data_IF_010546185805
#
_entry.id   IF_010546185805
#
_cell.length_a   1.000
_cell.length_b   1.000
_cell.length_c   1.000
_cell.angle_alpha   90.00
_cell.angle_beta   90.00
_cell.angle_gamma   90.00
#
_symmetry.space_group_name_H-M   'P 1'
#
loop_
_entity.id
_entity.type
_entity.pdbx_description
1 polymer ?
#
# COMPACT_ATOMS: atom_id res chain seq x y z
N UNK A 1 10.39 -7.49 -19.59
CA UNK A 1 10.07 -7.20 -18.55
C UNK A 1 8.48 -6.99 -18.67
N UNK A 2 7.88 -7.31 -17.92
CA UNK A 2 6.57 -8.00 -17.87
C UNK A 2 5.44 -6.81 -18.23
N UNK A 3 4.53 -6.45 -19.38
CA UNK A 3 3.78 -5.02 -19.11
C UNK A 3 2.91 -5.06 -17.84
N UNK A 4 2.95 -5.98 -16.50
CA UNK A 4 2.72 -5.63 -15.53
C UNK A 4 3.22 -4.98 -14.76
N UNK A 5 4.76 -5.40 -14.68
CA UNK A 5 5.62 -4.71 -13.96
C UNK A 5 5.43 -3.40 -13.98
N UNK A 6 5.13 -2.49 -15.32
CA UNK A 6 5.06 -1.08 -15.75
C UNK A 6 4.43 -0.68 -15.27
N UNK A 7 3.02 -1.26 -15.29
CA UNK A 7 1.76 -1.03 -14.69
C UNK A 7 1.84 -0.56 -13.16
N UNK A 8 2.88 -1.50 -12.32
CA UNK A 8 2.83 -1.27 -10.70
C UNK A 8 3.71 -0.37 -10.93
N UNK A 9 4.93 0.03 -11.57
CA UNK A 9 5.78 1.14 -11.87
C UNK A 9 5.05 2.29 -11.70
N UNK A 10 4.23 2.63 -12.85
CA UNK A 10 3.23 3.92 -13.30
C UNK A 10 2.62 4.18 -11.71
N UNK A 11 1.45 3.16 -11.39
CA UNK A 11 0.67 3.23 -9.99
C UNK A 11 1.56 3.68 -9.00
N UNK A 12 2.44 3.27 -8.58
CA UNK A 12 4.11 3.62 -7.73
C UNK A 12 4.23 5.09 -7.87
N UNK A 13 5.02 5.27 -9.25
CA UNK A 13 4.77 6.91 -9.09
C UNK A 13 3.57 8.12 -9.03
N UNK A 14 2.90 7.09 -9.71
CA UNK A 14 1.13 8.51 -9.21
C UNK A 14 1.08 8.66 -8.11
N UNK A 15 0.87 7.41 -6.95
CA UNK A 15 0.70 7.31 -5.66
C UNK A 15 1.88 8.49 -5.09
N UNK A 16 2.98 8.73 -5.45
CA UNK A 16 3.92 9.46 -5.16
C UNK A 16 3.77 10.91 -5.39
N UNK A 17 3.77 11.12 -6.61
CA UNK A 17 3.68 12.13 -7.19
C UNK A 17 2.50 12.93 -6.58
N UNK A 18 1.00 12.37 -6.51
CA UNK A 18 -0.18 12.61 -5.80
C UNK A 18 0.00 12.89 -4.29
N UNK A 19 0.59 12.07 -3.32
CA UNK A 19 0.82 12.37 -2.29
C UNK A 19 1.53 14.04 -1.80
N UNK A 20 2.98 14.11 -2.52
CA UNK A 20 3.39 15.26 -2.72
C UNK A 20 3.05 15.94 -3.20
N UNK A 21 2.40 16.01 -4.03
CA UNK A 21 1.42 17.04 -4.47
C UNK A 21 0.19 18.00 -3.50
N UNK A 22 -0.36 16.83 -3.38
CA UNK A 22 -1.62 17.53 -2.06
C UNK A 22 -0.75 17.85 -0.76
N UNK A 23 0.29 17.04 -0.13
CA UNK A 23 1.11 17.22 1.27
C UNK A 23 1.46 18.97 1.22
N UNK A 24 2.06 19.29 -0.23
CA UNK A 24 2.29 20.63 -0.51
C UNK A 24 1.36 22.17 -1.05
N UNK A 25 0.59 21.31 -1.82
CA UNK A 25 -0.62 22.19 -2.16
C UNK A 25 -1.81 22.18 -1.56
N UNK A 26 -2.32 21.65 -0.37
CA UNK A 26 -3.46 21.76 0.26
C UNK A 26 -3.96 21.40 1.30
N UNK A 27 -4.30 22.35 2.55
CA UNK A 27 -4.71 22.10 3.59
C UNK A 27 -5.50 21.03 4.25
N UNK A 28 -5.88 20.44 3.29
CA UNK A 28 -7.13 18.82 4.01
C UNK A 28 -5.97 18.12 3.67
N UNK A 29 -4.97 17.98 3.32
CA UNK A 29 -3.91 16.75 3.45
C UNK A 29 -3.57 16.19 4.64
N UNK A 30 -3.81 15.00 5.61
CA UNK A 30 -3.90 14.29 7.07
C UNK A 30 -2.48 13.64 6.72
N UNK A 31 -1.55 14.08 7.85
CA UNK A 31 -0.64 13.32 8.05
C UNK A 31 -0.73 12.21 9.34
N UNK A 32 -0.65 11.12 8.83
CA UNK A 32 -1.59 9.71 9.74
C UNK A 32 -0.07 9.37 10.17
N UNK A 33 0.17 9.57 11.70
CA UNK A 33 0.88 8.96 12.40
C UNK A 33 0.71 7.55 12.91
N UNK A 34 -0.47 7.01 13.06
CA UNK A 34 -1.19 5.99 13.33
C UNK A 34 -1.41 4.58 12.17
N UNK A 35 -1.65 3.27 12.10
CA UNK A 35 -1.85 2.67 11.31
C UNK A 35 -3.57 2.61 10.93
N UNK A 36 -4.10 2.18 9.71
CA UNK A 36 -5.32 2.33 9.36
C UNK A 36 -6.52 2.50 10.65
N UNK A 37 -7.18 3.31 10.21
CA UNK A 37 -8.22 3.62 10.72
C UNK A 37 -7.95 4.08 11.98
N UNK A 38 -6.67 5.39 11.76
CA UNK A 38 -6.12 5.85 13.05
C UNK A 38 -5.59 5.36 14.17
N UNK A 39 -5.89 3.69 14.53
CA UNK A 39 -5.79 3.39 15.59
C UNK A 39 -3.98 3.75 16.08
N UNK A 40 -4.14 3.66 17.49
CA UNK A 40 -2.62 4.04 17.86
C UNK A 40 -2.11 2.87 18.00
N UNK A 41 -1.11 3.01 17.91
CA UNK A 41 0.05 1.69 18.06
C UNK A 41 1.40 2.72 18.56
N UNK A 42 2.33 2.06 19.46
CA UNK A 42 3.87 2.26 19.58
C UNK A 42 4.70 2.25 18.22
N UNK A 43 5.53 3.74 18.53
CA UNK A 43 6.65 2.84 17.29
C UNK A 43 7.38 1.92 17.53
N UNK A 44 7.85 1.40 18.33
CA UNK A 44 8.18 0.32 19.23
C UNK A 44 7.97 -0.96 18.37
N UNK A 45 6.82 -0.79 18.35
CA UNK A 45 5.78 -2.06 18.03
C UNK A 45 5.44 -1.91 16.32
N UNK A 46 5.11 -0.85 15.81
CA UNK A 46 5.03 -0.37 14.64
C UNK A 46 6.51 -0.95 13.74
N UNK A 47 7.45 -0.57 13.86
CA UNK A 47 8.45 -0.81 12.83
C UNK A 47 9.15 -2.32 12.53
N UNK A 48 9.16 -3.17 13.34
CA UNK A 48 9.17 -4.35 13.53
C UNK A 48 7.75 -5.01 12.48
N UNK A 49 6.89 -4.73 13.18
CA UNK A 49 5.58 -5.44 12.02
C UNK A 49 5.63 -5.15 10.52
N UNK A 50 5.91 -3.40 10.55
CA UNK A 50 6.18 -2.91 8.79
C UNK A 50 7.61 -3.76 8.43
N UNK A 51 8.24 -3.99 8.70
CA UNK A 51 9.47 -4.55 8.59
C UNK A 51 9.21 -6.50 7.82
N UNK A 52 8.57 -7.37 8.91
CA UNK A 52 7.89 -7.98 8.90
C UNK A 52 7.41 -8.55 7.43
N UNK A 53 6.09 -7.64 7.62
CA UNK A 53 5.28 -7.53 6.48
C UNK A 53 5.80 -7.43 5.17
N UNK A 54 6.81 -6.21 5.08
CA UNK A 54 6.70 -5.27 4.11
C UNK A 54 8.00 -6.55 3.15
N UNK A 55 8.47 -7.21 4.21
CA UNK A 55 9.56 -8.49 3.76
C UNK A 55 8.82 -10.07 2.86
N UNK A 56 7.44 -10.15 3.85
CA UNK A 56 6.70 -10.94 3.80
C UNK A 56 6.15 -10.80 2.41
N UNK A 57 5.26 -9.62 1.97
CA UNK A 57 5.03 -9.34 0.75
C UNK A 57 5.75 -9.40 -0.50
N UNK A 58 6.92 -8.47 0.09
CA UNK A 58 7.75 -8.69 -1.20
C UNK A 58 8.39 -10.49 -1.51
N UNK A 59 8.59 -11.23 -0.80
CA UNK A 59 8.90 -12.71 -0.98
C UNK A 59 7.88 -13.42 -2.00
N UNK A 60 6.51 -12.56 -1.62
CA UNK A 60 4.91 -13.57 -1.91
C UNK A 60 5.30 -12.97 -3.67
N UNK A 61 5.94 -11.72 -3.70
CA UNK A 61 5.65 -10.80 -5.10
C UNK A 61 6.64 -11.25 -6.13
N UNK A 62 7.90 -11.54 -5.32
CA UNK A 62 8.83 -12.29 -6.36
C UNK A 62 8.30 -13.92 -6.93
N UNK A 63 8.23 -14.73 -5.87
CA UNK A 63 7.59 -16.14 -6.19
C UNK A 63 6.24 -15.97 -7.07
N UNK A 64 5.87 -14.74 -7.20
CA UNK A 64 4.42 -15.21 -7.83
C UNK A 64 5.40 -14.14 -9.38
N UNK A 65 6.03 -13.48 -9.69
CA UNK A 65 6.60 -13.13 -10.48
C UNK A 65 7.62 -14.09 -11.22
N UNK A 66 7.96 -14.99 -10.63
CA UNK A 66 9.18 -16.20 -11.14
C UNK A 66 8.16 -16.86 -11.82
N UNK A 67 7.24 -17.16 -10.60
CA UNK A 67 6.13 -18.54 -11.35
C UNK A 67 4.91 -17.95 -12.45
N UNK A 68 5.01 -16.67 -12.90
CA UNK A 68 4.43 -16.00 -13.79
C UNK A 68 2.57 -15.74 -13.80
N UNK A 69 2.19 -16.02 -12.56
CA UNK A 69 1.24 -16.36 -11.93
C UNK A 69 0.07 -14.78 -12.14
N UNK A 70 -1.21 -15.37 -11.88
CA UNK A 70 -2.03 -14.68 -12.22
C UNK A 70 -1.92 -13.54 -10.56
N UNK A 71 -1.52 -13.95 -9.50
CA UNK A 71 -1.39 -13.30 -8.39
C UNK A 71 0.12 -12.53 -8.46
N UNK A 72 0.44 -12.47 -9.18
CA UNK A 72 1.51 -11.92 -9.65
C UNK A 72 1.55 -9.95 -9.21
N UNK A 73 0.24 -9.61 -10.03
CA UNK A 73 -0.25 -8.23 -9.83
C UNK A 73 -0.76 -8.09 -8.60
N UNK A 74 -1.81 -8.78 -7.97
CA UNK A 74 -2.48 -8.54 -6.13
C UNK A 74 -1.19 -8.43 -5.38
N UNK A 75 0.11 -9.52 -5.39
CA UNK A 75 1.45 -9.11 -4.40
C UNK A 75 1.61 -7.67 -4.57
N UNK A 76 1.75 -7.15 -5.80
CA UNK A 76 2.69 -6.41 -6.71
C UNK A 76 1.74 -4.92 -6.11
N UNK A 77 0.39 -5.21 -5.92
CA UNK A 77 -0.05 -4.10 -5.99
C UNK A 77 -0.16 -3.63 -4.01
N UNK A 78 -0.09 -5.16 -3.57
CA UNK A 78 -0.29 -4.95 -2.05
C UNK A 78 1.65 -3.97 -1.77
N UNK A 79 2.31 -4.63 -2.45
CA UNK A 79 3.75 -4.63 -2.20
C UNK A 79 4.39 -2.53 -2.51
N UNK A 80 3.63 -2.32 -3.58
CA UNK A 80 3.57 -1.08 -4.40
C UNK A 80 3.33 0.13 -3.19
N UNK A 81 2.01 -0.35 -2.41
CA UNK A 81 1.50 0.68 -1.54
C UNK A 81 2.01 0.77 -0.29
N UNK A 82 2.69 -0.61 0.15
CA UNK A 82 3.21 -0.70 1.55
C UNK A 82 4.44 -0.21 1.51
N UNK A 83 4.79 0.29 0.07
CA UNK A 83 6.95 0.84 0.19
C UNK A 83 6.48 2.27 0.13
N UNK A 84 5.60 2.40 -0.45
CA UNK A 84 4.92 4.25 -0.64
C UNK A 84 4.66 4.39 0.83
N UNK A 85 3.51 4.17 1.20
CA UNK A 85 3.33 4.09 3.00
C UNK A 85 4.58 4.13 3.62
N UNK A 86 5.60 3.14 3.29
CA UNK A 86 6.26 3.34 4.31
C UNK A 86 7.76 3.97 4.22
N UNK A 87 7.96 5.03 2.75
CA UNK A 87 8.19 6.12 2.23
C UNK A 87 7.91 7.19 2.88
N UNK A 88 6.41 7.10 3.21
CA UNK A 88 6.02 8.45 3.97
C UNK A 88 6.72 8.69 5.48
N UNK A 89 6.86 7.66 6.13
CA UNK A 89 6.94 7.41 7.66
C UNK A 89 8.37 7.73 7.52
N UNK A 90 9.03 7.18 6.90
CA UNK A 90 10.31 7.61 6.80
C UNK A 90 10.88 9.08 6.54
N UNK A 91 9.90 9.80 5.75
CA UNK A 91 10.79 11.18 5.31
C UNK A 91 9.60 12.04 6.44
N UNK A 92 8.18 11.91 6.39
CA UNK A 92 7.53 12.57 7.27
C UNK A 92 6.88 12.36 8.94
N UNK A 93 7.71 11.08 9.44
CA UNK A 93 6.87 10.79 10.43
C UNK A 93 5.38 9.95 10.61
N UNK A 94 4.65 9.56 9.49
CA UNK A 94 3.44 9.42 9.20
C UNK A 94 3.33 9.07 7.83
N UNK A 95 1.82 8.84 7.31
CA UNK A 95 1.37 8.56 6.21
C UNK A 95 0.34 9.98 6.09
N UNK A 96 0.89 10.37 4.36
CA UNK A 96 0.35 11.18 4.01
C UNK A 96 -1.13 10.79 3.38
N UNK A 97 -2.27 11.01 3.93
CA UNK A 97 -3.75 11.11 3.48
C UNK A 97 -4.25 12.30 3.45
N UNK A 98 -4.87 11.80 1.60
CA UNK A 98 -5.62 12.85 1.17
C UNK A 98 -6.82 13.00 0.05
N UNK A 99 -7.25 11.66 0.49
CA UNK A 99 -8.21 11.06 -0.28
C UNK A 99 -9.31 11.58 1.28
N UNK A 100 -10.54 12.69 0.76
CA UNK A 100 -11.74 12.72 2.09
C UNK A 100 -12.97 12.17 1.38
N UNK A 101 -14.05 11.33 1.97
CA UNK A 101 -15.13 10.63 1.76
C UNK A 101 -15.68 11.33 2.72
N UNK A 102 -16.94 11.81 2.69
CA UNK A 102 -18.18 12.20 3.82
C UNK A 102 -18.51 10.56 4.76
N UNK A 103 -18.31 10.71 6.06
CA UNK A 103 -18.89 9.91 6.58
C UNK A 103 -17.41 8.58 6.72
N UNK A 104 -16.67 8.50 6.24
CA UNK A 104 -15.26 7.47 6.26
C UNK A 104 -14.21 7.88 5.94
N UNK A 105 -13.02 7.62 6.83
CA UNK A 105 -11.34 7.73 7.20
C UNK A 105 -10.78 8.36 5.95
N UNK A 106 -10.25 9.60 5.92
CA UNK A 106 -9.13 9.91 5.13
C UNK A 106 -8.20 8.78 5.03
N UNK A 107 -8.03 8.80 3.61
CA UNK A 107 -6.93 7.72 3.32
C UNK A 107 -6.25 7.96 1.95
N UNK A 108 -5.55 7.11 1.22
CA UNK A 108 -4.65 7.54 0.31
C UNK A 108 -4.57 6.17 -0.65
N UNK A 109 -3.83 6.67 -2.11
CA UNK A 109 -4.32 5.74 -3.03
C UNK A 109 -3.57 4.65 -2.50
N UNK A 110 -2.19 4.48 -1.74
CA UNK A 110 -1.08 3.23 -1.34
C UNK A 110 -2.42 2.25 -0.81
N UNK A 111 -3.44 2.69 0.17
CA UNK A 111 -4.70 1.71 0.65
C UNK A 111 -5.39 1.43 -0.54
N UNK A 112 -6.11 1.96 -1.27
CA UNK A 112 -7.01 0.90 -2.53
C UNK A 112 -6.22 0.38 -3.00
N UNK A 113 -4.72 0.24 -3.18
CA UNK A 113 -3.79 -0.52 -3.49
C UNK A 113 -3.57 -1.97 -2.56
N UNK A 114 -3.69 -1.85 -1.49
CA UNK A 114 -3.35 -2.89 -0.57
C UNK A 114 -4.74 -3.18 -0.26
N UNK A 115 -6.07 -2.92 -0.17
CA UNK A 115 -7.56 -3.12 -0.63
C UNK A 115 -7.65 -4.16 -1.60
N UNK A 116 -7.40 -3.13 -2.97
CA UNK A 116 -7.78 -4.22 -4.09
C UNK A 116 -6.97 -5.35 -4.38
N UNK A 117 -5.32 -5.52 -3.78
CA UNK A 117 -4.56 -6.54 -4.10
C UNK A 117 -5.39 -8.09 -2.93
N UNK A 118 -5.34 -7.06 -1.54
CA UNK A 118 -6.31 -8.17 -0.31
C UNK A 118 -7.26 -8.93 -0.73
N UNK A 119 -8.53 -8.21 -1.43
CA UNK A 119 -9.58 -8.75 -1.98
C UNK A 119 -9.50 -9.66 -2.97
N UNK A 120 -9.04 -9.01 -4.01
CA UNK A 120 -8.45 -9.99 -5.04
C UNK A 120 -7.81 -11.44 -4.44
N UNK A 121 -7.09 -11.38 -3.70
CA UNK A 121 -6.37 -12.73 -2.79
C UNK A 121 -7.12 -13.42 -2.50
N UNK A 122 -8.29 -12.82 -1.51
CA UNK A 122 -8.90 -13.92 -0.84
C UNK A 122 -10.32 -13.96 -1.56
N UNK A 123 -10.36 -13.56 -2.52
CA UNK A 123 -11.54 -13.54 -3.44
C UNK A 123 -11.38 -15.45 -4.48
N UNK A 124 -10.02 -15.43 -4.97
CA UNK A 124 -9.37 -16.58 -5.70
C UNK A 124 -8.92 -17.87 -4.75
N UNK A 125 -8.83 -17.44 -3.18
CA UNK A 125 -8.92 -18.20 -1.99
C UNK A 125 -10.26 -19.24 -1.74
N UNK A 126 -11.44 -17.87 -1.55
CA UNK A 126 -12.53 -18.81 -1.71
C UNK A 126 -13.45 -19.34 -2.80
N UNK A 127 -13.18 -19.10 -4.01
CA UNK A 127 -13.21 -19.92 -5.13
C UNK A 127 -12.22 -21.21 -5.95
N UNK A 128 -11.36 -21.10 -5.07
CA UNK A 128 -10.35 -22.87 -5.02
C UNK A 128 -10.39 -23.16 -3.20
N UNK A 129 -11.19 -23.92 -2.80
CA UNK A 129 -11.62 -24.68 -1.51
C UNK A 129 -10.34 -25.74 -2.01
N UNK A 130 -9.69 -26.02 -0.97
CA UNK A 130 -8.11 -26.81 -0.22
C UNK A 130 -8.30 -27.71 -0.94
#
# INVERSE_FOLDING_TARGET
MSKKFFVLLILFLLDRVLKIYFWQHTNFAYLNQNISFSLPIGQYFLWPILFLLIIFVYCQCLKNYQKNTKHFFAWGLIFIGAASNILDRLNYGGVIDFISVPYFTVFNLSDVFIFCGVVYLLLVKLKTPA
#
